data_IF_289227666216
#
_entry.id   IF_289227666216
#
_cell.length_a   1.000
_cell.length_b   1.000
_cell.length_c   1.000
_cell.angle_alpha   90.00
_cell.angle_beta   90.00
_cell.angle_gamma   90.00
#
_symmetry.space_group_name_H-M   'P 1'
#
loop_
_entity.id
_entity.type
_entity.pdbx_description
1 polymer ?
#
# COMPACT_ATOMS: atom_id res chain seq x y z
N UNK A 1 -13.85 -15.27 67.89
CA UNK A 1 -14.60 -16.75 68.59
C UNK A 1 -14.40 -18.10 68.18
N UNK A 2 -13.65 -18.98 68.32
CA UNK A 2 -13.46 -20.39 67.79
C UNK A 2 -12.54 -20.57 66.30
N UNK A 3 -11.29 -20.43 66.46
CA UNK A 3 -10.47 -21.85 67.42
C UNK A 3 -10.78 -22.95 66.55
N UNK A 4 -10.13 -23.56 65.49
CA UNK A 4 -10.48 -24.72 64.65
C UNK A 4 -8.95 -25.51 64.90
N UNK A 5 -8.97 -26.00 66.08
CA UNK A 5 -7.95 -27.12 66.40
C UNK A 5 -6.82 -27.89 65.41
N UNK A 6 -5.96 -27.57 65.35
CA UNK A 6 -4.65 -28.42 64.77
C UNK A 6 -4.24 -29.15 65.33
N UNK A 7 -4.94 -30.20 64.92
CA UNK A 7 -4.89 -31.72 65.89
C UNK A 7 -3.58 -32.15 65.06
N UNK A 8 -2.91 -32.15 66.06
CA UNK A 8 -0.88 -32.50 66.18
C UNK A 8 -1.16 -34.06 66.24
N UNK A 9 -0.15 -35.12 65.07
CA UNK A 9 -0.57 -36.52 65.73
C UNK A 9 0.26 -36.73 66.72
N UNK A 10 -0.59 -37.46 66.88
CA UNK A 10 -0.14 -38.35 68.48
C UNK A 10 1.06 -39.42 68.69
N UNK A 11 1.65 -39.00 68.27
CA UNK A 11 3.50 -39.73 67.63
C UNK A 11 4.54 -38.81 68.83
N UNK A 12 3.94 -37.74 69.50
CA UNK A 12 4.65 -36.94 70.46
C UNK A 12 4.79 -36.84 71.86
N UNK A 13 3.34 -38.17 72.47
CA UNK A 13 3.70 -38.15 73.95
C UNK A 13 3.67 -39.40 74.16
N UNK A 14 5.13 -40.21 73.95
CA UNK A 14 5.80 -41.07 74.06
C UNK A 14 7.43 -40.81 74.92
N UNK A 15 6.93 -40.02 75.91
CA UNK A 15 8.67 -40.09 77.00
C UNK A 15 8.65 -42.11 77.34
N UNK A 16 9.61 -42.51 77.24
CA UNK A 16 10.38 -43.05 78.00
C UNK A 16 10.99 -44.65 76.87
N UNK A 17 11.78 -44.44 76.54
CA UNK A 17 12.93 -45.86 76.41
C UNK A 17 14.30 -45.34 75.81
N UNK A 18 15.20 -45.98 77.23
CA UNK A 18 16.62 -45.68 76.49
C UNK A 18 17.38 -45.69 75.64
N UNK A 19 17.52 -45.34 74.46
CA UNK A 19 18.59 -45.87 73.62
C UNK A 19 19.61 -45.37 73.91
N UNK A 20 20.61 -46.21 74.43
CA UNK A 20 22.19 -45.97 74.46
C UNK A 20 22.29 -45.37 73.10
N UNK A 21 22.72 -43.90 73.22
CA UNK A 21 23.11 -42.91 72.19
C UNK A 21 24.66 -42.76 72.19
N UNK A 22 25.96 -42.89 71.89
CA UNK A 22 26.78 -42.41 71.74
C UNK A 22 26.95 -41.07 71.75
N UNK A 23 27.41 -40.16 72.34
CA UNK A 23 27.26 -38.62 72.06
C UNK A 23 28.02 -38.46 70.51
N UNK A 24 27.15 -37.85 69.95
CA UNK A 24 27.77 -37.61 68.51
C UNK A 24 28.44 -36.08 68.79
N UNK A 25 29.41 -35.49 68.67
CA UNK A 25 29.83 -34.41 69.21
C UNK A 25 29.49 -33.69 68.51
N UNK A 26 29.16 -32.64 68.76
CA UNK A 26 28.54 -31.04 68.57
C UNK A 26 29.35 -30.75 67.48
N UNK A 27 30.29 -30.76 67.10
CA UNK A 27 30.83 -30.19 65.95
C UNK A 27 30.68 -31.34 64.49
N UNK A 28 30.24 -33.14 64.64
CA UNK A 28 29.38 -33.44 63.38
C UNK A 28 27.98 -32.59 63.05
N UNK A 29 27.38 -32.48 63.97
CA UNK A 29 26.13 -32.38 64.22
C UNK A 29 26.23 -30.36 63.24
N UNK A 30 27.36 -30.01 63.42
CA UNK A 30 26.92 -28.57 62.72
C UNK A 30 27.60 -29.18 61.53
N UNK A 31 28.49 -29.78 61.62
CA UNK A 31 29.04 -30.08 59.68
C UNK A 31 28.02 -30.67 58.95
N UNK A 32 27.21 -31.42 59.46
CA UNK A 32 25.76 -32.79 58.89
C UNK A 32 25.45 -31.40 58.37
N UNK A 33 24.75 -30.10 59.59
CA UNK A 33 23.88 -29.12 58.74
C UNK A 33 24.02 -28.15 57.97
N UNK A 34 25.72 -27.71 57.84
CA UNK A 34 26.36 -27.06 56.46
C UNK A 34 25.99 -27.97 55.22
N UNK A 35 26.61 -28.97 55.50
CA UNK A 35 26.32 -30.29 54.01
C UNK A 35 24.80 -29.93 53.50
N UNK A 36 23.73 -29.97 54.37
CA UNK A 36 22.50 -30.23 54.58
C UNK A 36 21.82 -28.83 53.72
N UNK A 37 22.20 -27.58 54.48
CA UNK A 37 22.03 -26.30 53.68
C UNK A 37 23.15 -26.26 52.36
N UNK A 38 24.18 -26.46 52.46
CA UNK A 38 24.62 -26.84 50.94
C UNK A 38 24.10 -27.96 50.04
N UNK A 39 23.73 -28.71 50.07
CA UNK A 39 22.84 -29.86 49.00
C UNK A 39 21.25 -28.93 49.07
N UNK A 40 20.45 -28.04 50.11
CA UNK A 40 19.58 -26.76 50.01
C UNK A 40 19.25 -26.19 49.05
N UNK A 41 21.40 -25.21 49.12
CA UNK A 41 21.51 -23.92 48.23
C UNK A 41 21.82 -24.61 47.12
N UNK A 42 22.07 -26.11 46.69
CA UNK A 42 22.73 -26.82 45.36
C UNK A 42 21.06 -27.09 44.73
N UNK A 43 20.05 -27.37 45.04
CA UNK A 43 18.99 -27.76 44.78
C UNK A 43 18.52 -26.42 44.12
N UNK A 44 18.21 -25.73 45.02
CA UNK A 44 17.53 -24.53 44.60
C UNK A 44 18.24 -23.86 43.52
N UNK A 45 19.81 -23.54 43.29
CA UNK A 45 20.03 -23.01 42.28
C UNK A 45 20.33 -24.19 41.06
N UNK A 46 20.06 -25.19 40.91
CA UNK A 46 19.36 -25.79 40.05
C UNK A 46 18.31 -25.90 39.74
N UNK A 47 17.18 -25.39 40.52
CA UNK A 47 15.92 -25.27 40.20
C UNK A 47 15.63 -23.79 39.74
N UNK A 48 16.12 -22.77 40.20
CA UNK A 48 16.49 -21.32 39.69
C UNK A 48 17.02 -21.47 37.89
N UNK A 49 18.15 -22.17 37.75
CA UNK A 49 18.41 -22.28 36.38
C UNK A 49 17.19 -23.15 35.54
N UNK A 50 16.46 -24.35 36.12
CA UNK A 50 15.77 -24.68 35.37
C UNK A 50 14.75 -23.63 34.94
N UNK A 51 14.11 -22.79 35.60
CA UNK A 51 13.35 -21.99 35.61
C UNK A 51 13.59 -20.68 34.45
N UNK A 52 14.92 -20.73 34.49
CA UNK A 52 15.33 -19.57 34.19
C UNK A 52 15.72 -19.95 32.32
N UNK A 53 15.84 -21.46 31.90
CA UNK A 53 15.58 -22.03 30.68
C UNK A 53 14.29 -22.34 30.39
N UNK A 54 13.45 -22.29 30.94
CA UNK A 54 11.87 -22.21 30.71
C UNK A 54 11.57 -21.12 30.62
N UNK A 55 11.80 -20.04 30.95
CA UNK A 55 11.78 -18.89 30.94
C UNK A 55 12.25 -18.19 29.01
N UNK A 56 13.14 -18.78 29.09
CA UNK A 56 14.15 -18.49 27.54
C UNK A 56 13.46 -19.41 26.69
N UNK A 57 13.00 -20.16 26.82
CA UNK A 57 12.26 -21.11 25.92
C UNK A 57 10.57 -20.72 25.63
N UNK A 58 10.24 -19.97 26.44
CA UNK A 58 8.84 -19.25 26.17
C UNK A 58 8.74 -17.99 25.61
N UNK A 59 10.39 -17.39 25.91
CA UNK A 59 10.68 -15.98 25.06
C UNK A 59 10.71 -16.66 23.57
N UNK A 60 11.27 -17.72 23.35
CA UNK A 60 12.23 -17.89 21.75
C UNK A 60 10.74 -18.33 21.24
N UNK A 61 9.72 -19.30 21.81
CA UNK A 61 8.24 -19.47 20.99
C UNK A 61 7.76 -18.75 20.53
N UNK A 62 7.67 -17.79 21.84
CA UNK A 62 6.96 -16.71 21.51
C UNK A 62 7.22 -15.35 20.57
N UNK A 63 8.73 -15.07 20.26
CA UNK A 63 9.33 -14.82 19.56
C UNK A 63 8.85 -15.42 17.81
N UNK A 64 9.06 -16.84 17.39
CA UNK A 64 8.78 -17.35 16.77
C UNK A 64 7.51 -17.02 15.74
N UNK A 65 6.32 -17.43 17.21
CA UNK A 65 5.49 -16.85 16.61
C UNK A 65 4.67 -15.20 16.29
N UNK A 66 5.30 -14.68 16.80
CA UNK A 66 5.96 -12.95 16.54
C UNK A 66 6.29 -12.81 15.18
N UNK A 67 7.34 -13.62 14.66
CA UNK A 67 7.45 -13.77 12.91
C UNK A 67 6.63 -14.51 12.20
N UNK A 68 6.27 -15.59 12.62
CA UNK A 68 4.89 -16.40 11.91
C UNK A 68 3.80 -15.17 11.27
N UNK A 69 3.63 -14.36 12.15
CA UNK A 69 2.63 -13.78 12.36
C UNK A 69 2.87 -12.49 10.97
N UNK A 70 3.84 -11.44 11.26
CA UNK A 70 4.92 -10.96 10.61
C UNK A 70 4.81 -11.41 9.47
N UNK A 71 4.73 -12.32 8.87
CA UNK A 71 5.14 -13.10 7.61
C UNK A 71 3.64 -13.21 7.04
N UNK A 72 2.76 -13.82 7.65
CA UNK A 72 1.49 -13.60 7.39
C UNK A 72 1.20 -12.82 6.37
N UNK A 73 1.13 -11.32 7.88
CA UNK A 73 1.03 -9.69 7.25
C UNK A 73 1.64 -9.28 6.37
N UNK A 74 2.68 -9.77 6.09
CA UNK A 74 3.72 -9.61 4.28
C UNK A 74 3.32 -10.54 3.33
N UNK A 75 2.99 -11.37 3.32
CA UNK A 75 1.94 -12.19 2.64
C UNK A 75 0.62 -11.31 2.30
N UNK A 76 0.23 -11.12 3.21
CA UNK A 76 -1.77 -10.50 2.91
C UNK A 76 -1.27 -9.20 2.17
N UNK A 77 -0.54 -8.34 2.48
CA UNK A 77 0.33 -6.96 1.79
C UNK A 77 0.58 -7.28 0.69
N UNK A 78 1.67 -8.85 0.28
CA UNK A 78 2.05 -8.62 -0.95
C UNK A 78 0.90 -8.56 -1.73
N UNK A 79 -0.17 -9.77 -1.94
CA UNK A 79 -1.48 -10.12 -2.36
C UNK A 79 -2.55 -8.90 -2.84
N UNK A 80 -2.44 -8.00 -1.89
CA UNK A 80 -3.28 -6.55 -1.99
C UNK A 80 -1.96 -5.81 -3.07
N UNK A 81 -1.25 -5.62 -2.81
CA UNK A 81 -0.21 -4.80 -3.82
C UNK A 81 -0.11 -5.52 -5.19
N UNK A 82 -0.42 -6.94 -5.62
CA UNK A 82 -0.35 -7.75 -6.90
C UNK A 82 -2.14 -7.13 -7.50
N UNK A 83 -2.52 -7.29 -6.72
CA UNK A 83 -4.12 -6.44 -6.89
C UNK A 83 -4.28 -5.16 -7.50
N UNK A 84 -3.97 -4.81 -6.46
CA UNK A 84 -3.51 -2.98 -7.38
C UNK A 84 -3.16 -3.27 -8.65
N UNK A 85 -1.45 -3.66 -8.60
CA UNK A 85 -1.03 -3.42 -9.85
C UNK A 85 -2.00 -3.77 -10.97
N UNK A 86 -2.45 -5.15 -10.75
CA UNK A 86 -3.23 -5.51 -12.04
C UNK A 86 -4.30 -4.74 -12.29
N UNK A 87 -4.86 -4.17 -11.66
CA UNK A 87 -6.20 -2.92 -11.64
C UNK A 87 -5.61 -2.00 -12.33
N UNK A 88 -4.57 -1.11 -12.18
CA UNK A 88 -4.11 -0.42 -12.68
C UNK A 88 -3.82 -0.75 -13.47
N UNK A 89 -2.77 -1.53 -13.89
CA UNK A 89 -2.83 -2.37 -15.42
C UNK A 89 -3.91 -2.28 -16.44
N UNK A 90 -5.03 -3.08 -15.84
CA UNK A 90 -6.09 -2.70 -16.67
C UNK A 90 -6.64 -1.50 -16.92
N UNK A 91 -6.69 -0.66 -15.94
CA UNK A 91 -7.28 0.39 -15.98
C UNK A 91 -5.87 1.47 -17.22
N UNK A 92 -4.54 1.38 -17.39
CA UNK A 92 -3.91 1.82 -17.82
C UNK A 92 -4.28 1.04 -19.66
N UNK A 93 -4.21 -0.42 -19.99
CA UNK A 93 -4.79 -0.96 -20.95
C UNK A 93 -5.88 -0.48 -21.42
N UNK A 94 -6.89 0.18 -20.73
CA UNK A 94 -8.27 0.58 -20.73
C UNK A 94 -7.92 1.81 -21.73
N UNK A 95 -7.46 2.52 -21.02
CA UNK A 95 -6.69 4.08 -21.30
C UNK A 95 -6.16 4.30 -22.74
N UNK A 96 -5.26 3.65 -23.09
CA UNK A 96 -4.92 2.87 -24.37
C UNK A 96 -5.61 2.59 -25.70
N UNK A 97 -6.46 1.81 -25.05
CA UNK A 97 -7.53 1.42 -26.34
C UNK A 97 -8.12 2.83 -26.77
N UNK A 98 -9.06 3.43 -25.49
CA UNK A 98 -9.84 4.41 -25.94
C UNK A 98 -9.13 5.98 -26.56
N UNK A 99 -7.53 6.31 -26.10
CA UNK A 99 -7.23 7.08 -26.21
C UNK A 99 -6.47 6.92 -28.38
N UNK A 100 -6.49 5.31 -28.68
CA UNK A 100 -6.24 4.81 -29.88
C UNK A 100 -7.65 5.18 -30.79
N UNK A 101 -8.84 4.62 -30.37
CA UNK A 101 -10.04 4.85 -30.95
C UNK A 101 -10.51 6.41 -30.62
N UNK A 102 -9.83 7.79 -30.15
CA UNK A 102 -10.19 8.73 -30.27
C UNK A 102 -9.07 9.51 -30.87
N UNK A 103 -7.96 9.17 -31.42
CA UNK A 103 -7.03 9.32 -32.28
C UNK A 103 -8.06 8.72 -33.99
N UNK A 104 -7.69 7.52 -34.11
CA UNK A 104 -8.29 7.33 -35.56
C UNK A 104 -10.05 7.90 -35.39
N UNK A 105 -10.83 8.19 -34.45
CA UNK A 105 -12.21 9.42 -34.63
C UNK A 105 -11.77 10.55 -35.22
N UNK A 106 -10.49 10.96 -34.19
CA UNK A 106 -10.15 12.46 -34.59
C UNK A 106 -9.39 12.58 -36.41
N UNK A 107 -8.82 11.73 -36.46
CA UNK A 107 -8.00 11.49 -37.21
C UNK A 107 -9.12 12.10 -38.66
N UNK A 108 -10.30 11.63 -39.14
CA UNK A 108 -10.59 12.58 -40.53
C UNK A 108 -11.62 13.92 -40.10
N UNK A 109 -11.77 14.28 -38.80
CA UNK A 109 -12.01 15.15 -38.60
C UNK A 109 -11.03 16.25 -38.80
N UNK A 110 -9.83 16.07 -38.04
CA UNK A 110 -8.48 17.16 -38.78
C UNK A 110 -8.08 16.89 -39.98
N UNK A 111 -8.18 15.99 -40.99
CA UNK A 111 -8.61 15.92 -42.23
C UNK A 111 -9.45 17.06 -42.95
N UNK A 112 -10.68 16.67 -42.80
CA UNK A 112 -11.88 17.48 -42.88
C UNK A 112 -12.19 19.22 -42.51
N UNK A 113 -11.28 19.17 -41.10
CA UNK A 113 -11.11 20.64 -40.93
C UNK A 113 -10.07 21.73 -41.87
N UNK A 114 -9.38 20.62 -42.18
CA UNK A 114 -8.07 21.32 -42.86
C UNK A 114 -8.21 21.28 -44.31
N UNK A 115 -9.05 20.18 -45.05
CA UNK A 115 -9.56 20.89 -46.47
C UNK A 115 -10.78 21.95 -46.18
N UNK A 116 -11.44 22.34 -45.07
CA UNK A 116 -12.20 23.61 -45.05
C UNK A 116 -11.48 24.84 -44.79
N UNK A 117 -10.36 24.58 -43.92
CA UNK A 117 -9.31 25.81 -43.86
C UNK A 117 -8.64 25.66 -45.31
N UNK A 118 -8.21 24.78 -46.14
CA UNK A 118 -7.82 25.60 -47.11
C UNK A 118 -8.68 25.78 -48.73
N UNK A 119 -9.62 25.35 -48.37
CA UNK A 119 -11.35 25.82 -49.21
C UNK A 119 -11.24 27.61 -48.77
N UNK A 120 -11.55 27.76 -47.56
CA UNK A 120 -11.24 29.25 -47.07
C UNK A 120 -10.07 30.18 -47.31
N UNK A 121 -9.41 29.59 -47.15
CA UNK A 121 -7.52 30.47 -47.62
C UNK A 121 -8.23 30.80 -49.33
N UNK A 122 -8.34 29.51 -49.97
CA UNK A 122 -8.60 30.44 -51.43
C UNK A 122 -9.51 30.75 -51.81
N UNK A 123 -10.55 30.73 -51.32
CA UNK A 123 -11.96 31.72 -51.40
C UNK A 123 -11.23 33.32 -50.75
N UNK A 124 -10.62 33.68 -49.89
CA UNK A 124 -10.02 34.24 -49.39
C UNK A 124 -9.12 35.58 -50.57
N UNK A 125 -7.65 34.21 -50.79
CA UNK A 125 -7.26 34.86 -51.86
C UNK A 125 -7.80 35.27 -53.37
N UNK A 126 -9.15 34.42 -53.64
CA UNK A 126 -9.92 34.94 -54.68
C UNK A 126 -10.55 36.60 -54.88
N UNK A 127 -11.18 36.25 -53.69
CA UNK A 127 -11.68 37.86 -53.00
C UNK A 127 -10.57 38.71 -53.12
N UNK A 128 -9.95 39.06 -52.69
CA UNK A 128 -8.00 39.65 -52.27
C UNK A 128 -8.13 40.59 -53.52
N UNK A 129 -7.85 38.95 -54.80
CA UNK A 129 -7.40 39.12 -56.02
C UNK A 129 -8.61 39.80 -56.75
N UNK A 130 -9.48 39.97 -56.80
CA UNK A 130 -11.03 40.34 -57.42
C UNK A 130 -10.96 41.96 -56.70
N UNK A 131 -11.13 42.16 -55.44
CA UNK A 131 -10.99 43.33 -54.94
C UNK A 131 -9.73 44.65 -55.29
N UNK A 132 -8.42 43.95 -55.46
CA UNK A 132 -7.18 44.64 -56.05
C UNK A 132 -7.93 44.98 -57.54
N UNK A 133 -8.20 44.14 -58.43
CA UNK A 133 -8.43 44.79 -59.37
C UNK A 133 -10.02 45.64 -59.36
N UNK A 134 -10.49 45.23 -58.73
CA UNK A 134 -11.96 46.71 -58.49
C UNK A 134 -11.02 47.92 -57.92
N UNK A 135 -9.99 47.98 -57.38
CA UNK A 135 -9.58 49.10 -57.09
C UNK A 135 -8.41 49.90 -58.06
N UNK A 136 -8.01 48.99 -59.12
CA UNK A 136 -7.26 49.62 -60.23
C UNK A 136 -8.13 50.52 -60.73
N UNK A 137 -7.15 52.04 -61.14
CA UNK A 137 -8.59 52.93 -61.76
C UNK A 137 -8.65 53.05 -62.99
N UNK A 138 -7.99 52.24 -63.85
CA UNK A 138 -8.04 52.18 -65.42
C UNK A 138 -9.30 51.21 -66.01
N UNK A 139 -10.15 50.57 -65.36
CA UNK A 139 -10.42 49.70 -65.88
C UNK A 139 -12.38 49.89 -65.82
N UNK A 140 -12.68 49.70 -67.08
CA UNK A 140 -14.36 50.04 -67.25
C UNK A 140 -15.56 50.02 -66.57
N UNK A 141 -15.79 51.01 -66.61
CA UNK A 141 -17.56 51.01 -65.48
C UNK A 141 -17.94 49.50 -65.48
N UNK A 142 -18.13 49.20 -66.94
CA UNK A 142 -18.72 47.75 -67.17
C UNK A 142 -17.83 46.67 -66.59
N UNK A 143 -16.70 46.43 -66.43
CA UNK A 143 -16.12 45.93 -65.70
C UNK A 143 -16.31 45.64 -64.50
N UNK A 144 -15.70 47.08 -63.66
CA UNK A 144 -16.30 46.94 -62.36
C UNK A 144 -17.51 46.89 -61.79
N UNK A 145 -18.59 46.84 -62.79
CA UNK A 145 -20.17 46.53 -61.93
C UNK A 145 -20.29 44.68 -62.47
N UNK A 146 -19.44 44.64 -63.44
CA UNK A 146 -19.54 42.87 -63.31
C UNK A 146 -18.40 42.40 -62.28
N UNK A 147 -17.93 43.00 -61.45
CA UNK A 147 -16.59 42.40 -60.28
C UNK A 147 -17.26 42.61 -59.01
N UNK A 148 -18.03 43.67 -59.08
CA UNK A 148 -18.70 43.75 -57.77
C UNK A 148 -19.81 42.95 -57.61
N UNK A 149 -21.36 42.43 -58.87
CA UNK A 149 -21.34 41.78 -58.77
C UNK A 149 -20.83 40.16 -58.23
N UNK A 150 -19.53 39.73 -59.10
CA UNK A 150 -19.21 38.68 -58.54
C UNK A 150 -18.77 39.06 -57.10
N UNK A 151 -17.81 39.82 -56.14
CA UNK A 151 -17.50 39.69 -55.03
C UNK A 151 -19.03 39.76 -53.98
N UNK A 152 -20.23 40.38 -54.51
CA UNK A 152 -21.46 39.76 -53.66
C UNK A 152 -21.85 38.05 -53.58
N UNK A 153 -21.82 37.88 -55.13
CA UNK A 153 -21.99 36.60 -54.69
C UNK A 153 -20.84 35.25 -54.16
N UNK A 154 -19.92 36.17 -54.32
CA UNK A 154 -18.38 34.77 -53.12
C UNK A 154 -19.05 35.10 -52.23
N UNK A 155 -19.34 36.56 -51.46
CA UNK A 155 -19.49 37.17 -50.02
C UNK A 155 -20.46 35.63 -50.16
N UNK A 156 -22.09 36.16 -50.59
CA UNK A 156 -23.42 34.92 -50.26
C UNK A 156 -22.43 33.68 -50.03
N UNK A 157 -21.89 33.14 -51.31
CA UNK A 157 -21.07 31.47 -50.81
C UNK A 157 -20.37 31.82 -49.63
N UNK A 158 -19.56 32.61 -48.94
CA UNK A 158 -19.01 32.52 -47.88
C UNK A 158 -19.67 32.35 -46.55
N UNK A 159 -20.61 33.02 -46.39
CA UNK A 159 -21.57 33.22 -45.18
C UNK A 159 -22.47 32.05 -45.28
N UNK A 160 -22.91 30.87 -46.86
CA UNK A 160 -23.64 30.02 -46.89
C UNK A 160 -22.28 28.86 -45.98
N UNK A 161 -21.16 28.63 -45.98
CA UNK A 161 -20.52 27.93 -46.00
C UNK A 161 -20.33 27.99 -44.53
N UNK A 162 -20.35 28.64 -43.94
CA UNK A 162 -19.84 29.47 -42.36
C UNK A 162 -21.49 28.51 -41.43
N UNK A 163 -22.70 28.37 -42.07
CA UNK A 163 -23.86 27.44 -41.80
C UNK A 163 -23.53 25.94 -41.28
#
# INVERSE_FOLDING_TARGET
>A
MSDDKLKLPTSLTKTGAPVTKSPVSDGVRTEMLKTQRAGIDASAKVEVARLQVAKEAIAATKAFFDVLKSHNELQATRAEWEGRVTEAETAVKKAQVDLETAQESNKPKMEELEQSREAQTRLLSLFDEVMKQVTDADLSDEVRKEARQYLLQLSDRIVQLKK
#
